data_IF_657055822288
#
_entry.id   IF_657055822288
#
_cell.length_a   1.000
_cell.length_b   1.000
_cell.length_c   1.000
_cell.angle_alpha   90.00
_cell.angle_beta   90.00
_cell.angle_gamma   90.00
#
_symmetry.space_group_name_H-M   'P 1'
#
loop_
_entity.id
_entity.type
_entity.pdbx_description
1 polymer ?
#
# COMPACT_ATOMS: atom_id res chain seq x y z
N UNK A 1 -7.74 -9.73 41.60
CA UNK A 1 -8.16 -8.90 40.47
C UNK A 1 -8.84 -7.92 40.65
N UNK A 2 -9.70 -7.38 41.35
CA UNK A 2 -10.44 -6.54 41.18
C UNK A 2 -9.70 -5.08 42.25
N UNK A 3 -8.75 -5.71 42.94
CA UNK A 3 -7.93 -4.75 43.67
C UNK A 3 -6.78 -4.00 43.00
N UNK A 4 -6.32 -5.30 41.81
CA UNK A 4 -5.07 -4.59 41.09
C UNK A 4 -5.83 -3.72 40.03
N UNK A 5 -6.76 -4.22 39.36
CA UNK A 5 -7.60 -3.26 38.65
C UNK A 5 -7.42 -2.19 39.02
N UNK A 6 -8.28 -1.46 40.43
CA UNK A 6 -8.85 -0.26 41.35
C UNK A 6 -7.39 0.29 41.41
N UNK A 7 -6.43 0.03 41.69
CA UNK A 7 -4.98 0.32 41.79
C UNK A 7 -4.30 1.09 40.78
N UNK A 8 -4.87 0.16 39.60
CA UNK A 8 -4.07 0.72 38.11
C UNK A 8 -5.10 1.32 37.30
N UNK A 9 -6.29 1.73 37.74
CA UNK A 9 -7.42 2.56 36.89
C UNK A 9 -6.46 3.57 35.76
N UNK A 10 -5.70 4.61 36.33
CA UNK A 10 -5.21 5.47 35.54
C UNK A 10 -4.43 5.08 34.44
N UNK A 11 -3.75 3.50 34.93
CA UNK A 11 -2.98 3.05 33.40
C UNK A 11 -3.85 2.23 32.54
N UNK A 12 -4.97 1.80 32.72
CA UNK A 12 -5.79 0.97 32.61
C UNK A 12 -6.80 1.99 31.36
N UNK A 13 -7.34 3.25 31.34
CA UNK A 13 -7.53 4.07 31.33
C UNK A 13 -6.94 4.86 30.10
N UNK A 14 -5.92 4.99 30.37
CA UNK A 14 -4.70 5.56 29.42
C UNK A 14 -4.51 4.20 28.20
N UNK A 15 -4.61 3.34 28.48
CA UNK A 15 -4.34 1.88 27.16
C UNK A 15 -5.46 1.63 26.73
N UNK A 16 -6.88 2.17 27.32
CA UNK A 16 -7.86 2.00 26.80
C UNK A 16 -7.99 3.26 25.87
N UNK A 17 -7.86 4.53 26.13
CA UNK A 17 -7.39 5.69 25.50
C UNK A 17 -6.41 5.45 24.24
N UNK A 18 -5.36 5.13 24.61
CA UNK A 18 -4.54 5.15 23.63
C UNK A 18 -4.90 3.71 22.20
N UNK A 19 -5.15 3.03 22.82
CA UNK A 19 -5.95 2.14 21.75
C UNK A 19 -7.04 2.73 21.15
N UNK A 20 -7.93 3.69 21.46
CA UNK A 20 -9.17 3.81 20.53
C UNK A 20 -8.40 4.82 20.00
N UNK A 21 -7.82 6.34 20.60
CA UNK A 21 -6.40 7.45 19.69
C UNK A 21 -5.94 6.70 18.33
N UNK A 22 -5.58 5.26 19.31
CA UNK A 22 -4.88 4.21 17.43
C UNK A 22 -5.31 4.34 16.70
N UNK A 23 -6.93 3.58 16.80
CA UNK A 23 -7.83 2.64 16.12
C UNK A 23 -8.25 3.85 15.05
N UNK A 24 -8.28 5.40 15.46
CA UNK A 24 -9.13 6.61 15.01
C UNK A 24 -7.60 7.35 14.04
N UNK A 25 -6.76 7.73 14.43
CA UNK A 25 -5.27 9.10 14.32
C UNK A 25 -4.10 8.23 13.70
N UNK A 26 -3.90 6.64 13.96
CA UNK A 26 -2.42 6.76 13.49
C UNK A 26 -2.29 5.15 13.48
N UNK A 27 -2.10 4.00 12.29
CA UNK A 27 -1.75 2.45 12.97
C UNK A 27 -0.43 2.27 12.61
N UNK A 28 0.28 1.12 12.71
CA UNK A 28 1.79 0.72 12.27
C UNK A 28 1.38 -0.72 11.94
N UNK A 29 1.17 -0.92 10.24
CA UNK A 29 0.78 -1.69 9.82
C UNK A 29 2.35 -2.44 8.98
N UNK A 30 3.00 -3.93 9.70
CA UNK A 30 3.64 -4.65 9.12
C UNK A 30 3.29 -5.03 7.95
N UNK A 31 4.65 -5.01 7.30
CA UNK A 31 4.71 -5.57 5.76
C UNK A 31 5.31 -7.14 5.69
N UNK A 32 4.05 -8.00 5.43
CA UNK A 32 4.25 -9.36 4.89
C UNK A 32 4.51 -10.11 3.83
N UNK A 33 4.51 -9.26 2.84
CA UNK A 33 4.65 -9.86 1.57
C UNK A 33 5.49 -8.55 0.24
N UNK A 34 5.99 -9.10 -0.81
CA UNK A 34 6.58 -8.49 -1.61
C UNK A 34 6.09 -7.47 -2.46
N UNK A 35 4.61 -7.64 -2.83
CA UNK A 35 3.74 -6.85 -3.70
C UNK A 35 3.94 -5.59 -3.89
N UNK A 36 4.74 -4.72 -2.64
CA UNK A 36 4.90 -3.28 -2.72
C UNK A 36 6.89 -2.78 -2.96
N UNK A 37 7.53 -3.85 -3.33
CA UNK A 37 8.69 -3.74 -3.52
C UNK A 37 9.39 -2.85 -5.08
N UNK A 38 10.27 -2.20 -5.20
CA UNK A 38 11.23 -1.86 -3.77
C UNK A 38 11.12 -1.30 -3.21
N UNK A 39 10.02 -0.59 -2.96
CA UNK A 39 9.51 0.61 -1.90
C UNK A 39 9.30 0.41 -0.84
N UNK A 40 8.59 -1.08 -0.74
CA UNK A 40 8.06 -1.48 0.95
C UNK A 40 8.54 -3.12 1.07
N UNK A 41 9.72 -3.76 1.44
CA UNK A 41 9.81 -4.94 2.12
C UNK A 41 9.17 -5.78 2.89
N UNK A 42 9.41 -7.13 2.87
CA UNK A 42 8.48 -7.71 4.13
C UNK A 42 9.72 -7.50 4.89
N UNK A 43 9.21 -7.46 6.18
CA UNK A 43 9.58 -7.05 7.67
C UNK A 43 9.75 -5.15 7.80
N UNK A 44 9.02 -4.84 6.97
CA UNK A 44 9.08 -3.23 7.22
C UNK A 44 7.97 -3.14 8.05
N UNK A 45 7.88 -1.85 9.31
CA UNK A 45 6.36 -1.59 9.59
C UNK A 45 6.62 -0.44 9.08
N UNK A 46 5.33 0.12 8.69
CA UNK A 46 5.24 1.53 8.18
C UNK A 46 4.44 1.93 9.05
N UNK A 47 4.30 3.05 9.25
CA UNK A 47 3.20 4.37 9.60
C UNK A 47 2.26 4.98 8.78
N UNK A 48 0.88 4.81 9.37
CA UNK A 48 -0.34 4.85 8.43
C UNK A 48 -0.92 6.14 9.64
N UNK A 49 -1.15 7.43 8.53
CA UNK A 49 -2.12 8.36 8.52
C UNK A 49 -3.55 8.42 8.56
N UNK A 50 -4.49 7.82 9.57
CA UNK A 50 -5.66 7.26 9.17
C UNK A 50 -6.41 8.15 8.79
N UNK A 51 -5.90 9.82 9.64
CA UNK A 51 -6.59 10.99 9.61
C UNK A 51 -6.50 11.91 7.98
N UNK A 52 -5.54 11.31 7.18
CA UNK A 52 -5.36 11.45 5.80
C UNK A 52 -6.21 11.94 4.68
N UNK A 53 -7.59 10.71 5.15
CA UNK A 53 -8.59 10.91 4.17
C UNK A 53 -9.75 11.26 5.00
N UNK A 54 -10.05 10.37 5.98
CA UNK A 54 -11.35 10.66 6.85
C UNK A 54 -11.19 10.59 7.88
N UNK A 55 -12.30 11.41 9.11
CA UNK A 55 -12.02 11.06 10.14
C UNK A 55 -13.11 9.78 10.39
N UNK A 56 -12.57 8.49 10.86
CA UNK A 56 -13.65 7.62 10.87
C UNK A 56 -14.00 7.59 12.83
N UNK A 57 -15.39 6.42 12.89
CA UNK A 57 -15.15 6.00 14.01
C UNK A 57 -14.33 5.35 14.51
N UNK A 58 -13.63 5.76 15.50
CA UNK A 58 -12.94 4.28 16.20
C UNK A 58 -13.64 2.79 15.98
N UNK A 59 -12.34 1.99 15.20
CA UNK A 59 -13.43 0.29 15.45
C UNK A 59 -13.97 -0.03 14.32
N UNK A 60 -14.42 0.77 13.32
CA UNK A 60 -15.03 0.79 12.53
C UNK A 60 -14.80 1.38 11.03
N UNK A 61 -15.44 1.03 9.92
CA UNK A 61 -15.52 1.86 8.65
C UNK A 61 -15.84 2.87 8.42
N UNK A 62 -16.81 3.64 9.21
CA UNK A 62 -17.78 4.87 9.26
C UNK A 62 -16.81 5.87 9.20
N UNK A 63 -17.36 6.62 8.06
CA UNK A 63 -16.79 7.90 8.05
C UNK A 63 -17.52 9.18 8.77
N UNK A 64 -17.18 9.96 9.25
CA UNK A 64 -18.02 10.64 9.84
C UNK A 64 -17.57 12.30 9.33
N UNK A 65 -16.38 12.86 8.58
CA UNK A 65 -16.35 13.95 8.15
C UNK A 65 -14.84 13.46 6.66
N UNK A 66 -14.86 13.96 5.49
CA UNK A 66 -13.43 13.69 5.05
C UNK A 66 -12.46 15.20 5.10
N UNK A 67 -11.45 14.69 5.26
CA UNK A 67 -10.33 15.72 5.94
C UNK A 67 -9.51 16.11 4.49
N UNK A 68 -9.40 14.52 3.67
CA UNK A 68 -8.86 15.21 2.33
C UNK A 68 -8.78 14.11 1.03
N UNK A 69 -8.02 14.55 -0.07
CA UNK A 69 -8.70 13.58 -0.80
C UNK A 69 -7.20 12.76 -1.14
N UNK A 70 -7.59 11.79 -1.93
CA UNK A 70 -6.52 10.98 -2.02
C UNK A 70 -6.16 11.07 -3.22
N UNK A 71 -4.79 10.96 -3.68
CA UNK A 71 -4.01 11.10 -4.94
C UNK A 71 -3.49 10.16 -5.52
N UNK A 72 -2.91 10.22 -6.93
CA UNK A 72 -2.80 9.33 -7.44
C UNK A 72 -1.36 9.54 -7.04
N UNK A 73 -0.44 8.33 -6.71
CA UNK A 73 0.47 7.85 -6.26
C UNK A 73 0.43 7.39 -4.83
N UNK A 74 -0.64 7.97 -4.18
CA UNK A 74 -0.74 7.96 -2.82
C UNK A 74 -0.24 6.25 -2.14
N UNK A 75 0.62 5.79 -1.07
CA UNK A 75 0.33 4.47 -1.04
C UNK A 75 -0.32 4.28 0.30
N UNK A 76 -1.69 3.23 0.37
CA UNK A 76 -2.92 3.57 1.29
C UNK A 76 -2.71 1.91 1.24
N UNK A 77 -3.12 1.57 2.54
CA UNK A 77 -3.84 0.85 3.13
C UNK A 77 -5.31 0.52 3.16
N UNK A 78 -5.50 -0.53 2.97
CA UNK A 78 -7.29 -0.36 2.65
C UNK A 78 -7.65 -2.19 2.87
N UNK A 79 -8.76 -2.48 3.26
CA UNK A 79 -9.68 -3.43 3.23
C UNK A 79 -10.28 -3.61 1.95
N UNK A 80 -9.54 -5.06 1.43
CA UNK A 80 -9.60 -5.94 0.05
C UNK A 80 -11.11 -5.74 -0.19
N UNK A 81 -11.66 -5.67 -1.30
CA UNK A 81 -12.95 -5.62 -1.62
C UNK A 81 -13.81 -7.44 -1.61
N UNK A 82 -12.79 -7.72 -1.88
CA UNK A 82 -12.69 -9.67 -1.92
C UNK A 82 -13.19 -10.24 -0.67
N UNK A 83 -12.54 -10.07 0.30
CA UNK A 83 -11.99 -10.84 1.47
C UNK A 83 -12.23 -10.27 2.70
N UNK A 84 -11.68 -8.60 2.83
CA UNK A 84 -11.70 -7.89 4.07
C UNK A 84 -10.50 -7.93 4.29
N UNK A 85 -9.01 -8.34 3.85
CA UNK A 85 -7.76 -8.74 4.23
C UNK A 85 -7.51 -7.52 4.22
N UNK A 86 -6.27 -6.92 4.96
CA UNK A 86 -5.73 -5.71 4.90
C UNK A 86 -4.65 -5.83 3.74
N UNK A 87 -4.79 -4.61 2.92
CA UNK A 87 -3.81 -4.63 1.63
C UNK A 87 -3.17 -3.21 1.72
N UNK A 88 -1.98 -3.10 1.30
CA UNK A 88 -1.04 -2.30 1.04
C UNK A 88 -0.88 -2.01 -0.11
N UNK A 89 -1.26 -0.97 -1.24
CA UNK A 89 -1.13 -1.12 -2.30
C UNK A 89 -1.02 0.97 -2.51
N UNK A 90 -0.66 1.06 -4.22
CA UNK A 90 -0.61 2.31 -4.50
C UNK A 90 -1.63 2.69 -5.73
N UNK A 91 -2.30 4.00 -5.21
CA UNK A 91 -3.60 4.50 -6.00
C UNK A 91 -2.81 4.67 -7.37
N UNK A 92 -2.83 3.99 -8.32
CA UNK A 92 -3.09 4.00 -10.17
C UNK A 92 -3.96 5.09 -10.66
N UNK A 93 -4.96 4.89 -10.23
CA UNK A 93 -5.65 6.15 -10.78
C UNK A 93 -6.81 6.53 -10.22
N UNK A 94 -7.75 7.82 -10.09
CA UNK A 94 -8.74 8.02 -9.51
C UNK A 94 -9.86 7.99 -9.93
N UNK A 95 -11.07 8.38 -9.38
CA UNK A 95 -12.33 8.47 -9.91
C UNK A 95 -12.61 9.08 -11.26
N UNK A 96 -13.52 8.55 -12.10
CA UNK A 96 -13.43 9.11 -13.53
C UNK A 96 -12.13 8.65 -14.21
N UNK A 97 -11.36 8.50 -14.31
CA UNK A 97 -10.01 7.98 -14.93
C UNK A 97 -10.40 6.50 -15.63
N UNK A 98 -10.04 6.36 -17.07
CA UNK A 98 -10.42 5.30 -18.08
C UNK A 98 -8.25 4.48 -17.51
N UNK A 99 -8.46 3.67 -17.57
CA UNK A 99 -7.13 2.72 -17.15
C UNK A 99 -6.98 1.19 -18.21
N UNK A 100 -6.40 1.51 -18.54
CA UNK A 100 -6.07 -0.10 -19.11
C UNK A 100 -4.28 -0.46 -18.94
N UNK A 101 -4.22 -1.47 -19.15
CA UNK A 101 -2.66 -2.09 -19.36
C UNK A 101 -2.82 -3.15 -20.60
N UNK A 102 -2.00 -2.16 -21.82
CA UNK A 102 -1.57 -3.04 -23.05
C UNK A 102 0.30 -2.80 -23.37
N UNK A 103 0.21 -4.13 -23.81
CA UNK A 103 1.64 -4.69 -24.12
C UNK A 103 2.72 -4.28 -22.70
N UNK A 104 2.10 -4.82 -21.36
CA UNK A 104 2.68 -4.35 -20.50
C UNK A 104 2.90 -3.36 -19.78
N UNK A 105 2.13 -2.21 -20.82
CA UNK A 105 2.54 -0.39 -20.25
C UNK A 105 0.90 0.27 -19.37
N UNK A 106 1.18 0.54 -18.52
CA UNK A 106 -0.14 1.82 -18.32
C UNK A 106 -0.51 2.78 -18.90
N UNK A 107 -1.79 2.54 -19.31
CA UNK A 107 -2.45 3.85 -19.99
C UNK A 107 -3.68 4.42 -18.77
N UNK A 108 -2.99 5.97 -18.77
CA UNK A 108 -4.74 6.47 -18.32
C UNK A 108 -5.07 7.45 -18.77
N UNK A 109 -6.75 7.62 -19.15
CA UNK A 109 -7.20 8.35 -20.04
C UNK A 109 -6.45 8.68 -21.43
N UNK A 110 -6.30 7.06 -22.18
CA UNK A 110 -5.53 7.38 -23.24
C UNK A 110 -3.86 7.30 -23.15
N UNK A 111 -3.70 8.22 -21.82
CA UNK A 111 -2.14 8.68 -21.99
C UNK A 111 -0.89 7.64 -21.63
N UNK A 112 -0.39 6.75 -22.52
CA UNK A 112 0.66 5.92 -21.81
C UNK A 112 1.90 6.18 -20.69
N UNK A 113 2.15 5.22 -19.63
CA UNK A 113 3.06 5.86 -18.95
C UNK A 113 4.40 5.68 -19.47
N UNK A 114 5.56 6.63 -19.26
CA UNK A 114 6.90 6.24 -19.75
C UNK A 114 7.66 5.22 -18.86
N UNK A 115 9.32 4.68 -18.70
CA UNK A 115 9.48 3.86 -18.34
C UNK A 115 10.92 4.26 -18.46
N UNK A 116 11.66 4.39 -17.54
CA UNK A 116 13.49 4.24 -17.42
C UNK A 116 14.05 3.27 -16.26
N UNK A 117 14.81 2.50 -17.15
CA UNK A 117 15.52 1.76 -16.11
C UNK A 117 16.39 2.21 -14.95
N UNK A 118 16.03 1.49 -13.68
CA UNK A 118 16.94 1.78 -12.95
C UNK A 118 17.83 1.54 -12.42
N UNK A 119 17.92 0.14 -12.79
CA UNK A 119 19.18 -1.16 -12.59
C UNK A 119 18.23 -2.41 -12.35
N UNK A 120 18.97 -3.63 -11.52
CA UNK A 120 18.09 -4.94 -11.56
C UNK A 120 18.84 -5.48 -10.48
N UNK A 121 17.67 -6.44 -9.63
CA UNK A 121 18.23 -7.23 -7.96
C UNK A 121 17.26 -8.54 -8.85
N UNK A 122 17.92 -9.40 -7.55
CA UNK A 122 16.95 -10.91 -7.57
C UNK A 122 15.67 -10.70 -6.68
N UNK A 123 14.57 -11.75 -6.79
CA UNK A 123 13.50 -11.86 -6.31
C UNK A 123 13.53 -13.00 -6.10
N UNK A 124 13.26 -13.75 -4.56
CA UNK A 124 13.11 -15.13 -4.42
C UNK A 124 12.01 -15.57 -4.27
N UNK A 125 11.37 -16.11 -5.35
CA UNK A 125 9.62 -16.90 -5.30
C UNK A 125 10.21 -18.48 -5.03
N UNK A 126 9.17 -18.85 -3.54
CA UNK A 126 9.67 -20.27 -3.01
C UNK A 126 9.20 -20.67 -4.23
N UNK A 127 8.10 -20.90 -5.65
CA UNK A 127 7.69 -21.70 -5.96
C UNK A 127 8.90 -21.56 -7.76
N UNK A 128 9.90 -20.47 -7.63
CA UNK A 128 10.59 -20.41 -8.85
C UNK A 128 11.86 -19.91 -8.43
N UNK A 129 12.26 -19.83 -7.55
CA UNK A 129 13.58 -19.81 -7.47
C UNK A 129 14.18 -18.17 -7.31
N UNK A 130 15.23 -17.66 -7.61
CA UNK A 130 16.03 -16.41 -7.53
C UNK A 130 15.58 -16.39 -8.93
N UNK A 131 14.93 -15.08 -9.33
CA UNK A 131 14.27 -14.27 -10.78
C UNK A 131 15.16 -13.13 -10.60
N UNK A 132 14.98 -12.42 -11.93
CA UNK A 132 15.63 -11.41 -11.78
C UNK A 132 14.49 -10.04 -12.12
N UNK A 133 14.93 -9.65 -10.67
CA UNK A 133 13.73 -8.45 -10.96
C UNK A 133 14.08 -6.82 -12.17
N UNK A 134 13.62 -6.24 -12.38
CA UNK A 134 14.17 -4.93 -13.11
C UNK A 134 13.31 -3.81 -12.77
N UNK A 135 14.29 -3.00 -12.22
CA UNK A 135 13.73 -1.86 -11.36
C UNK A 135 13.42 -1.12 -12.50
N UNK A 136 12.06 -0.24 -12.19
CA UNK A 136 11.79 0.79 -13.58
C UNK A 136 11.26 2.01 -12.26
N UNK A 137 11.59 3.60 -13.16
CA UNK A 137 10.57 4.53 -12.91
C UNK A 137 9.59 5.05 -13.60
N UNK A 138 8.17 4.06 -13.34
CA UNK A 138 7.09 4.63 -13.79
C UNK A 138 6.71 6.15 -13.78
N UNK A 139 6.34 6.65 -14.85
CA UNK A 139 6.08 8.27 -14.89
C UNK A 139 4.30 8.22 -15.90
N UNK A 140 3.35 8.41 -14.76
CA UNK A 140 2.32 8.15 -15.34
C UNK A 140 1.42 9.49 -14.94
N UNK A 141 0.59 10.58 -16.36
CA UNK A 141 0.55 11.90 -15.95
C UNK A 141 1.27 12.93 -14.73
N UNK A 142 0.99 13.01 -13.55
CA UNK A 142 1.79 13.69 -12.75
C UNK A 142 2.53 13.09 -11.26
N UNK A 143 2.62 11.66 -11.52
CA UNK A 143 3.40 10.99 -10.55
C UNK A 143 4.62 10.13 -11.32
N UNK A 144 5.41 10.13 -10.17
CA UNK A 144 6.85 9.31 -10.63
C UNK A 144 6.72 8.55 -9.47
N UNK A 145 7.20 6.98 -9.55
CA UNK A 145 7.73 6.13 -8.56
C UNK A 145 8.23 5.35 -9.51
N UNK A 146 9.08 4.15 -8.07
CA UNK A 146 9.89 3.29 -8.46
C UNK A 146 8.77 2.07 -8.64
N UNK A 147 8.87 0.99 -9.67
CA UNK A 147 8.39 -0.23 -9.97
C UNK A 147 9.57 -1.04 -9.75
N UNK A 148 8.96 -2.41 -9.65
CA UNK A 148 9.48 -3.95 -10.29
C UNK A 148 8.88 -4.34 -11.01
N UNK A 149 9.28 -4.68 -12.36
CA UNK A 149 8.46 -6.04 -12.89
C UNK A 149 10.36 -7.45 -13.02
N UNK A 150 9.02 -8.64 -13.12
CA UNK A 150 9.66 -9.86 -12.98
C UNK A 150 9.41 -10.81 -14.27
N UNK A 151 10.42 -10.43 -15.21
CA UNK A 151 10.07 -10.59 -16.75
C UNK A 151 9.96 -12.33 -17.53
N UNK A 152 10.54 -13.34 -16.25
CA UNK A 152 10.69 -14.88 -16.10
C UNK A 152 9.14 -14.84 -15.54
N UNK A 153 8.06 -14.28 -15.24
CA UNK A 153 6.63 -14.61 -13.98
C UNK A 153 5.76 -14.52 -15.44
N UNK A 154 5.09 -15.71 -15.39
CA UNK A 154 3.80 -14.91 -15.55
C UNK A 154 2.76 -14.49 -14.87
N UNK A 155 2.67 -13.71 -15.34
CA UNK A 155 1.25 -12.42 -14.72
C UNK A 155 0.56 -11.81 -15.78
N UNK A 156 -0.32 -11.16 -15.03
CA UNK A 156 -1.65 -10.42 -15.47
C UNK A 156 -0.86 -9.05 -15.86
N UNK A 157 -0.46 -9.12 -17.29
CA UNK A 157 0.38 -7.98 -17.57
C UNK A 157 -0.89 -6.90 -18.29
N UNK A 158 -1.77 -7.23 -18.68
CA UNK A 158 -2.72 -6.60 -19.76
C UNK A 158 -4.08 -6.54 -19.10
N UNK A 159 -4.87 -5.71 -19.02
CA UNK A 159 -6.48 -5.64 -18.76
C UNK A 159 -6.76 -4.34 -19.12
N UNK A 160 -8.11 -4.33 -18.88
CA UNK A 160 -9.21 -3.12 -18.98
C UNK A 160 -9.25 -3.52 -20.56
N UNK A 161 -10.03 -1.83 -21.01
CA UNK A 161 -10.22 -0.56 -20.45
C UNK A 161 -11.12 -0.76 -18.81
N UNK A 162 -11.15 -0.18 -18.05
CA UNK A 162 -11.74 0.51 -16.91
C UNK A 162 -12.22 1.63 -16.67
N UNK A 163 -13.04 2.05 -16.56
CA UNK A 163 -13.37 3.56 -15.73
C UNK A 163 -13.93 3.62 -14.56
N UNK A 164 -12.99 3.69 -13.72
CA UNK A 164 -13.15 3.92 -12.12
C UNK A 164 -14.22 4.85 -11.74
N UNK A 165 -15.19 4.00 -11.20
CA UNK A 165 -16.46 4.49 -10.38
C UNK A 165 -16.39 5.53 -9.71
N UNK A 166 -17.20 6.35 -9.10
CA UNK A 166 -17.23 7.59 -8.32
C UNK A 166 -17.06 7.25 -6.96
N UNK A 167 -16.27 7.69 -6.26
CA UNK A 167 -15.67 7.18 -4.90
C UNK A 167 -15.35 6.15 -4.70
N UNK A 168 -14.05 5.51 -5.93
CA UNK A 168 -13.48 4.44 -5.93
C UNK A 168 -12.36 4.85 -6.58
N UNK A 169 -10.92 3.75 -6.40
CA UNK A 169 -9.65 3.99 -7.12
C UNK A 169 -9.36 2.46 -7.75
N UNK A 170 -8.46 2.71 -8.23
CA UNK A 170 -7.72 1.50 -9.08
C UNK A 170 -6.16 1.06 -8.14
N UNK A 171 -6.15 0.41 -7.56
CA UNK A 171 -4.91 0.10 -7.04
C UNK A 171 -3.80 -0.78 -7.60
N UNK A 172 -3.04 -0.33 -7.78
CA UNK A 172 -1.84 -1.37 -8.26
C UNK A 172 -0.47 -1.44 -7.04
N UNK A 173 -0.26 -2.92 -7.21
CA UNK A 173 1.53 -3.06 -6.43
C UNK A 173 2.23 -2.52 -6.86
N UNK A 174 3.47 -2.12 -6.48
CA UNK A 174 4.80 -1.50 -7.01
C UNK A 174 5.40 -2.44 -7.68
N UNK A 175 5.58 -4.05 -7.06
CA UNK A 175 6.09 -5.30 -7.71
C UNK A 175 5.20 -5.51 -8.75
N UNK A 176 4.83 -5.49 -9.82
CA UNK A 176 4.18 -5.44 -10.84
C UNK A 176 3.41 -7.07 -11.42
N UNK A 177 4.57 -8.17 -11.48
CA UNK A 177 4.67 -9.22 -11.97
C UNK A 177 3.99 -10.46 -10.71
N UNK A 178 3.97 -9.50 -9.39
CA UNK A 178 3.81 -10.52 -8.12
C UNK A 178 3.08 -9.55 -6.68
N UNK A 179 2.10 -9.70 -7.71
CA UNK A 179 0.89 -8.52 -7.09
C UNK A 179 -0.72 -8.89 -6.65
N UNK A 180 -1.12 -9.17 -6.22
CA UNK A 180 -2.69 -9.62 -6.16
C UNK A 180 -3.21 -7.91 -6.31
N UNK A 181 -3.92 -7.47 -7.00
CA UNK A 181 -4.61 -5.78 -6.71
C UNK A 181 -5.25 -5.74 -7.42
N UNK A 182 -5.92 -4.70 -8.22
CA UNK A 182 -7.32 -4.07 -8.27
C UNK A 182 -7.33 -5.07 -9.94
N UNK A 183 -6.32 -5.16 -10.80
CA UNK A 183 -5.65 -6.43 -12.03
C UNK A 183 -7.15 -7.62 -11.78
N UNK A 184 -7.06 -8.15 -10.22
CA UNK A 184 -8.01 -9.50 -9.99
C UNK A 184 -9.29 -9.30 -9.02
N UNK A 185 -9.13 -8.04 -8.00
CA UNK A 185 -10.40 -7.86 -7.41
C UNK A 185 -11.27 -6.46 -7.93
N UNK A 186 -10.82 -5.88 -8.65
CA UNK A 186 -11.19 -4.60 -9.40
C UNK A 186 -10.99 -3.53 -8.59
N UNK A 187 -12.36 -1.77 -8.83
CA UNK A 187 -11.66 -0.81 -7.81
C UNK A 187 -12.22 -1.03 -6.11
N UNK A 188 -11.41 -0.18 -5.40
CA UNK A 188 -11.75 -0.21 -4.38
C UNK A 188 -12.10 1.24 -3.80
N UNK A 189 -13.65 0.99 -3.24
CA UNK A 189 -14.37 1.69 -2.70
C UNK A 189 -13.46 3.17 -1.95
N UNK A 190 -13.62 3.91 -1.56
CA UNK A 190 -13.29 4.73 -1.02
C UNK A 190 -13.36 4.60 0.64
N UNK A 191 -14.58 4.00 1.05
CA UNK A 191 -14.67 3.68 2.87
C UNK A 191 -13.71 2.19 3.29
N UNK A 192 -13.62 1.57 2.17
CA UNK A 192 -12.53 0.81 2.64
C UNK A 192 -11.26 1.25 2.91
N UNK A 193 -10.61 2.51 2.41
CA UNK A 193 -9.25 2.98 2.22
C UNK A 193 -9.04 3.30 4.25
N UNK A 194 -8.52 2.87 4.96
CA UNK A 194 -7.82 2.80 6.24
C UNK A 194 -7.22 4.12 6.42
N UNK A 195 -6.29 3.87 5.51
CA UNK A 195 -5.31 5.30 5.64
C UNK A 195 -3.69 5.55 4.78
N UNK A 196 -3.48 7.02 4.99
CA UNK A 196 -1.96 6.70 3.94
C UNK A 196 -0.97 6.77 4.59
N UNK A 197 -0.36 5.27 3.90
CA UNK A 197 1.37 4.96 4.44
C UNK A 197 2.05 6.56 4.23
N UNK A 198 2.97 6.59 5.52
CA UNK A 198 3.63 8.37 5.04
C UNK A 198 5.00 8.25 5.05
N UNK A 199 5.75 6.62 6.37
CA UNK A 199 6.97 6.01 6.40
C UNK A 199 7.26 4.89 6.50
N UNK A 200 8.22 3.86 6.77
CA UNK A 200 8.54 3.32 7.09
C UNK A 200 9.42 3.64 8.77
N UNK A 201 8.79 3.03 10.10
CA UNK A 201 9.25 3.25 11.36
C UNK A 201 10.33 2.26 11.73
N UNK A 202 10.25 0.95 11.43
CA UNK A 202 11.44 -0.10 11.75
C UNK A 202 11.27 -0.20 10.86
N UNK A 203 12.45 -1.55 10.30
CA UNK A 203 12.76 -2.61 9.30
C UNK A 203 13.94 -3.54 9.80
N UNK A 204 13.03 -4.74 9.78
CA UNK A 204 14.05 -6.44 10.15
C UNK A 204 14.61 -7.22 8.76
N UNK A 205 15.08 -7.52 8.43
CA UNK A 205 15.35 -8.63 7.62
C UNK A 205 14.64 -10.28 8.00
N UNK A 206 13.37 -10.20 7.71
CA UNK A 206 12.58 -11.00 8.26
C UNK A 206 13.29 -12.61 7.50
N UNK A 207 13.47 -12.42 6.65
CA UNK A 207 13.60 -13.68 5.69
C UNK A 207 14.83 -14.39 5.44
N UNK A 208 15.61 -13.39 6.63
CA UNK A 208 17.25 -13.76 6.04
C UNK A 208 17.73 -14.29 7.62
N UNK A 209 18.50 -13.40 8.25
CA UNK A 209 19.26 -13.42 9.30
C UNK A 209 18.40 -12.64 10.22
N UNK A 210 17.41 -11.88 10.46
CA UNK A 210 16.84 -11.42 11.33
C UNK A 210 17.34 -9.74 11.71
N UNK A 211 18.50 -9.18 10.71
CA UNK A 211 19.10 -7.80 11.45
C UNK A 211 18.45 -6.94 11.06
N UNK A 212 18.28 -5.95 11.90
CA UNK A 212 17.74 -4.55 11.66
C UNK A 212 18.04 -4.20 10.35
N UNK A 213 17.59 -3.48 9.81
CA UNK A 213 17.90 -2.62 8.67
C UNK A 213 17.68 -1.06 8.58
N UNK A 214 18.42 -0.33 9.22
CA UNK A 214 18.60 0.71 10.49
C UNK A 214 18.64 2.04 8.85
N UNK A 215 19.06 1.57 7.84
CA UNK A 215 18.97 2.43 6.80
C UNK A 215 17.72 2.90 5.62
N UNK A 216 16.58 1.60 6.57
CA UNK A 216 15.10 1.96 5.84
C UNK A 216 14.14 3.08 6.89
N UNK A 217 14.64 3.13 8.46
CA UNK A 217 14.14 3.54 9.23
C UNK A 217 13.56 5.10 8.96
N UNK A 218 12.61 5.88 8.86
CA UNK A 218 12.56 6.87 8.11
C UNK A 218 12.13 7.38 7.01
N UNK A 219 12.63 6.09 6.12
CA UNK A 219 12.53 6.55 4.62
C UNK A 219 10.47 6.87 4.34
N UNK A 220 10.66 8.02 3.86
CA UNK A 220 9.44 8.74 2.99
C UNK A 220 8.95 7.71 1.90
N UNK A 221 7.76 7.37 2.10
CA UNK A 221 6.68 6.88 1.11
C UNK A 221 6.06 7.70 0.06
N UNK A 222 6.04 9.40 0.69
CA UNK A 222 5.16 10.59 -0.41
C UNK A 222 6.12 10.60 -1.54
N UNK A 223 5.27 10.51 -2.79
CA UNK A 223 5.87 10.86 -4.37
C UNK A 223 6.25 11.98 -3.83
N UNK A 224 7.57 12.17 -5.07
CA UNK A 224 8.47 13.30 -5.40
C UNK A 224 7.16 14.44 -6.30
#
# INVERSE_FOLDING_TARGET
MKEAIRANKGFIAFLLLFGIFRTAVADWNPIPSASMRPNLLEGDVVFVNRLAYDVKIPLTDISLARTGEPRRGDVVTFSSPKDGTRLIKRIAALPGDTVEMRGERLLINGHQASYTVLGNSTERIDALGELAALHLREHSNEASYRIQVLPQVTAMRDFGPVTVPRDSYLMLGDNRDNSGDSRVFGTVPRALLIGRAEGILVSADIQGNWAPRTERIGMSLRSQ
#
